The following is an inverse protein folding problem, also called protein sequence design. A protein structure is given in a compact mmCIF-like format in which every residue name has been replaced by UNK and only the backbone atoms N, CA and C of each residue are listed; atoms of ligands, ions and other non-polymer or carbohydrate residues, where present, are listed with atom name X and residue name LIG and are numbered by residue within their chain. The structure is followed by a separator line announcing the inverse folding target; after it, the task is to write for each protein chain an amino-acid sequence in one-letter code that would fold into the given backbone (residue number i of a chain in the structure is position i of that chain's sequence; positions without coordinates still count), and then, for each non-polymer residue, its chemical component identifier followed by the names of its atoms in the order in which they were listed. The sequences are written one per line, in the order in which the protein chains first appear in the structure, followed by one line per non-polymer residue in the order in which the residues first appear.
data_IF_262829930839
#
_entry.id   IF_262829930839
#
_cell.length_a   1.000
_cell.length_b   1.000
_cell.length_c   1.000
_cell.angle_alpha   90.00
_cell.angle_beta   90.00
_cell.angle_gamma   90.00
#
_symmetry.space_group_name_H-M   'P 1'
#
loop_
_entity.id
_entity.type
_entity.pdbx_description
1 polymer ?
#
# COMPACT_ATOMS: atom_id res chain seq x y z
N UNK A 1 7.45 31.87 1.21
CA UNK A 1 8.59 29.70 1.58
C UNK A 1 9.72 29.97 1.03
N UNK A 2 11.08 30.17 1.63
CA UNK A 2 12.30 30.28 1.39
C UNK A 2 12.51 28.57 0.88
N UNK A 3 12.89 27.94 -0.15
CA UNK A 3 13.50 26.30 -0.16
C UNK A 3 14.47 25.94 0.47
N UNK A 4 14.55 24.99 0.84
CA UNK A 4 15.93 24.51 1.48
C UNK A 4 16.61 24.47 0.32
N UNK A 5 18.11 25.32 0.32
CA UNK A 5 19.28 25.27 -0.12
C UNK A 5 19.46 24.11 -0.87
N UNK A 6 19.65 24.22 -2.28
CA UNK A 6 20.16 22.64 -3.01
C UNK A 6 21.40 22.15 -2.33
N UNK A 7 22.23 22.96 -1.79
CA UNK A 7 23.25 22.70 -1.58
C UNK A 7 23.41 22.19 0.42
N UNK A 8 22.90 22.78 1.12
CA UNK A 8 22.29 22.39 2.08
C UNK A 8 22.43 20.73 2.73
N UNK A 9 23.15 20.46 3.94
CA UNK A 9 23.40 19.16 4.23
C UNK A 9 21.92 18.25 4.51
N UNK A 10 20.64 19.08 4.74
CA UNK A 10 19.60 18.83 4.92
C UNK A 10 18.38 18.13 2.92
N UNK A 11 19.44 19.27 2.49
CA UNK A 11 18.67 18.90 0.99
C UNK A 11 19.26 17.88 0.67
N UNK A 12 20.34 17.48 0.86
CA UNK A 12 21.39 15.95 0.13
C UNK A 12 20.84 15.16 1.19
N UNK A 13 20.44 15.26 2.51
CA UNK A 13 19.82 13.92 2.87
C UNK A 13 18.71 13.38 2.66
N UNK A 14 17.67 14.66 2.35
CA UNK A 14 16.07 14.37 1.78
C UNK A 14 16.66 13.63 0.14
N UNK A 15 17.19 14.11 -0.48
CA UNK A 15 17.70 13.60 -2.02
C UNK A 15 17.98 12.25 -1.86
N UNK A 16 18.78 11.60 -0.80
CA UNK A 16 19.77 10.32 -0.80
C UNK A 16 18.17 9.89 0.10
N UNK A 17 17.91 10.00 1.22
CA UNK A 17 16.40 9.21 1.61
C UNK A 17 15.25 9.09 0.43
N UNK A 18 15.02 9.87 -0.07
CA UNK A 18 13.96 9.90 -1.25
C UNK A 18 14.50 8.47 -2.55
N UNK A 19 15.70 8.46 -2.39
CA UNK A 19 16.54 7.44 -3.24
C UNK A 19 16.38 5.92 -2.89
N UNK A 20 16.48 5.62 -1.53
CA UNK A 20 17.30 5.09 -1.01
C UNK A 20 15.95 3.94 -0.33
N UNK A 21 15.16 2.92 -1.67
CA UNK A 21 14.41 2.04 -1.14
C UNK A 21 14.81 0.52 -0.51
N UNK A 22 16.26 0.72 0.06
CA UNK A 22 16.72 -0.32 1.01
C UNK A 22 16.70 -0.18 2.50
N UNK A 23 16.33 1.36 2.64
CA UNK A 23 16.00 1.43 4.32
C UNK A 23 14.36 1.09 4.74
N UNK A 24 14.49 0.93 5.93
CA UNK A 24 13.53 0.63 6.28
C UNK A 24 12.48 1.50 6.54
N UNK A 25 11.41 1.72 6.11
CA UNK A 25 10.39 3.00 5.81
C UNK A 25 10.30 3.80 7.73
N UNK A 26 10.19 3.06 8.30
CA UNK A 26 10.22 3.23 10.01
C UNK A 26 11.41 4.36 10.32
N UNK A 27 12.54 3.82 9.45
CA UNK A 27 13.68 4.57 9.95
C UNK A 27 13.55 6.03 9.24
N UNK A 28 13.49 5.44 7.60
CA UNK A 28 13.37 6.67 6.71
C UNK A 28 12.40 8.09 7.14
N UNK A 29 11.26 7.08 8.10
CA UNK A 29 10.16 8.06 8.31
C UNK A 29 11.04 9.00 9.68
N UNK A 30 12.35 8.28 10.97
CA UNK A 30 12.50 8.95 11.96
C UNK A 30 13.65 10.44 11.35
N UNK A 31 14.32 9.47 10.22
CA UNK A 31 15.72 10.70 9.57
C UNK A 31 14.60 11.57 8.99
N UNK A 32 13.54 11.58 8.14
CA UNK A 32 12.69 12.73 7.27
C UNK A 32 12.59 13.12 8.70
N UNK A 33 11.77 13.26 9.93
CA UNK A 33 11.25 14.04 10.90
C UNK A 33 12.71 14.69 11.91
N UNK A 34 13.96 14.49 11.89
CA UNK A 34 14.69 15.04 12.57
C UNK A 34 15.29 15.85 11.67
N UNK A 35 15.38 16.18 10.32
CA UNK A 35 15.15 17.15 9.32
C UNK A 35 14.09 17.97 9.25
N UNK A 36 13.17 17.73 9.52
CA UNK A 36 12.15 18.84 9.41
C UNK A 36 12.27 19.19 11.02
N UNK A 37 12.45 18.62 11.97
CA UNK A 37 12.79 19.45 13.08
C UNK A 37 14.39 20.87 13.18
N UNK A 38 14.96 20.69 12.10
CA UNK A 38 16.18 20.92 11.97
C UNK A 38 15.69 22.57 11.48
N UNK A 39 14.52 22.49 10.27
CA UNK A 39 14.17 23.36 9.64
C UNK A 39 13.45 24.68 10.74
N UNK A 40 13.07 26.13 9.91
CA UNK A 40 12.69 26.99 10.26
C UNK A 40 11.00 26.46 11.45
N UNK A 41 10.26 27.14 11.73
CA UNK A 41 8.63 27.38 11.73
C UNK A 41 8.01 27.13 11.15
N UNK A 42 8.18 28.24 9.72
CA UNK A 42 7.67 28.00 8.51
C UNK A 42 7.25 26.89 7.97
N UNK A 43 8.48 25.96 8.18
CA UNK A 43 8.18 24.81 7.48
C UNK A 43 8.03 24.01 7.64
N UNK A 44 8.12 23.86 9.28
CA UNK A 44 7.66 22.63 10.55
C UNK A 44 5.73 22.89 9.69
N UNK A 45 5.51 23.87 10.12
CA UNK A 45 4.15 24.52 9.85
C UNK A 45 3.58 23.85 8.88
N UNK A 46 4.45 24.48 7.53
CA UNK A 46 4.12 23.73 6.27
C UNK A 46 3.61 22.20 5.47
N UNK A 47 4.66 21.47 6.67
CA UNK A 47 4.86 20.29 6.61
C UNK A 47 3.45 19.78 7.79
N UNK A 48 3.15 19.99 8.67
CA UNK A 48 2.26 19.81 9.41
C UNK A 48 0.98 20.38 8.86
N UNK A 49 0.43 21.09 8.55
CA UNK A 49 -0.49 21.08 7.53
C UNK A 49 -0.70 19.82 6.37
N UNK A 50 0.08 20.15 5.74
CA UNK A 50 0.61 18.79 4.98
C UNK A 50 0.23 17.93 5.19
N UNK A 51 1.14 16.93 6.22
CA UNK A 51 0.66 15.96 6.73
C UNK A 51 -1.11 15.43 7.04
N UNK A 52 -1.53 16.73 8.20
CA UNK A 52 -3.03 16.64 8.73
C UNK A 52 -3.97 16.02 7.20
N UNK A 53 -3.51 16.75 5.87
CA UNK A 53 -4.11 16.81 4.80
C UNK A 53 -4.20 15.42 4.20
N UNK A 54 -2.71 14.62 4.23
CA UNK A 54 -2.35 13.37 3.69
C UNK A 54 -3.55 12.61 4.71
N UNK A 55 -2.64 12.77 6.04
CA UNK A 55 -4.14 11.91 6.73
C UNK A 55 -5.06 11.46 6.95
N UNK A 56 -5.88 12.62 6.52
CA UNK A 56 -7.51 12.65 6.00
C UNK A 56 -7.83 11.88 4.57
N UNK A 57 -6.92 12.41 3.71
CA UNK A 57 -7.09 11.39 2.24
C UNK A 57 -6.71 9.96 2.73
N UNK A 58 -5.98 9.45 3.61
CA UNK A 58 -5.70 7.96 3.84
C UNK A 58 -6.78 7.75 4.87
N UNK A 59 -7.51 8.18 5.96
CA UNK A 59 -8.72 8.10 6.17
C UNK A 59 -9.65 8.00 5.27
N UNK A 60 -9.97 8.91 4.42
CA UNK A 60 -10.90 8.48 3.51
C UNK A 60 -10.79 7.33 2.60
N UNK A 61 -9.35 7.27 1.92
CA UNK A 61 -8.87 5.69 1.17
C UNK A 61 -9.37 4.70 2.27
N UNK A 62 -9.42 4.69 3.26
CA UNK A 62 -9.55 3.55 4.08
C UNK A 62 -10.90 3.28 4.69
N UNK A 63 -11.59 4.30 3.98
CA UNK A 63 -13.27 4.27 4.46
C UNK A 63 -13.89 3.41 2.87
N UNK A 64 -12.62 4.13 1.84
CA UNK A 64 -13.58 3.64 0.48
C UNK A 64 -13.33 1.94 0.99
N UNK A 65 -12.05 1.94 0.88
CA UNK A 65 -11.63 0.29 1.22
C UNK A 65 -12.92 -0.42 2.24
N UNK A 66 -13.30 -0.16 2.90
CA UNK A 66 -14.15 -0.75 3.91
C UNK A 66 -15.18 -0.97 3.10
N UNK A 67 -15.87 0.14 2.36
CA UNK A 67 -17.34 0.17 1.61
C UNK A 67 -17.17 -1.12 0.79
N UNK A 68 -15.97 -1.02 0.02
CA UNK A 68 -15.36 -2.37 -0.94
C UNK A 68 -15.44 -3.45 -0.25
N UNK A 69 -14.76 -3.86 0.48
CA UNK A 69 -14.88 -5.05 1.53
C UNK A 69 -15.89 -5.84 1.86
N UNK A 70 -17.26 -4.28 2.31
CA UNK A 70 -18.15 -4.84 2.71
C UNK A 70 -18.91 -5.90 1.23
N UNK A 71 -18.88 -5.32 0.10
CA UNK A 71 -19.55 -5.99 -1.00
C UNK A 71 -18.57 -7.06 -1.70
N UNK A 72 -17.32 -7.20 -1.76
CA UNK A 72 -16.60 -8.38 -1.74
C UNK A 72 -16.77 -9.20 -1.68
N UNK A 73 -16.12 -10.55 -2.23
CA UNK A 73 -16.22 -11.98 -2.49
C UNK A 73 -15.59 -11.96 -1.00
N UNK A 74 -15.09 -13.05 -0.75
CA UNK A 74 -14.50 -13.56 0.83
C UNK A 74 -13.07 -13.91 0.70
N UNK A 75 -12.96 -14.34 -0.78
CA UNK A 75 -11.60 -14.01 -1.70
C UNK A 75 -10.60 -12.70 -1.73
N UNK A 76 -11.69 -12.01 -1.97
CA UNK A 76 -11.85 -10.32 -2.19
C UNK A 76 -11.76 -9.48 -0.79
N UNK A 77 -12.08 -9.78 0.05
CA UNK A 77 -12.00 -9.19 1.57
C UNK A 77 -10.33 -9.81 2.06
N UNK A 78 -10.30 -11.36 1.89
CA UNK A 78 -8.74 -11.42 2.55
C UNK A 78 -7.83 -10.86 1.53
N UNK A 79 -7.53 -10.39 0.35
CA UNK A 79 -6.86 -9.63 -0.22
C UNK A 79 -6.72 -8.40 0.10
N UNK A 80 -7.87 -7.50 0.16
CA UNK A 80 -8.01 -6.34 0.78
C UNK A 80 -7.35 -6.00 2.24
N UNK A 81 -8.02 -7.23 3.06
CA UNK A 81 -6.87 -7.33 4.80
C UNK A 81 -5.58 -7.08 4.47
N UNK A 82 -4.83 -8.29 3.44
CA UNK A 82 -3.58 -9.19 3.20
C UNK A 82 -3.10 -7.76 2.90
N UNK A 83 -3.52 -6.54 2.14
CA UNK A 83 -2.97 -5.62 1.35
C UNK A 83 -2.75 -4.40 2.48
N UNK A 84 -4.07 -4.15 3.18
CA UNK A 84 -3.95 -2.84 4.18
C UNK A 84 -2.94 -3.77 5.33
N UNK A 85 -2.40 -4.77 5.90
CA UNK A 85 -1.41 -4.87 6.52
C UNK A 85 0.04 -4.98 5.97
N UNK A 86 0.37 -4.95 5.01
CA UNK A 86 1.07 -5.02 4.26
C UNK A 86 1.39 -3.45 3.76
N UNK A 87 0.53 -2.80 3.82
CA UNK A 87 0.92 -1.16 3.52
C UNK A 87 1.03 -0.77 4.93
N UNK A 88 0.57 -0.78 6.31
CA UNK A 88 1.01 -0.42 7.37
C UNK A 88 2.17 -1.10 8.05
N UNK A 89 2.93 -1.75 7.75
CA UNK A 89 3.91 -2.49 8.08
C UNK A 89 5.35 -1.90 7.51
N UNK A 90 5.50 -0.55 8.91
CA UNK A 90 6.47 -0.11 8.51
C UNK A 90 7.93 -0.80 8.57
N UNK A 91 7.60 -1.86 9.04
CA UNK A 91 9.05 -2.86 9.33
C UNK A 91 10.12 -3.09 7.99
N UNK A 92 9.26 -2.89 6.67
CA UNK A 92 9.70 -3.16 5.53
C UNK A 92 10.29 -2.10 4.79
N UNK A 93 11.36 -2.14 4.37
CA UNK A 93 12.33 -1.23 2.49
C UNK A 93 11.08 -0.98 2.19
N UNK A 94 11.24 0.14 0.82
CA UNK A 94 10.66 0.14 -0.15
C UNK A 94 10.11 -0.95 -1.19
N UNK A 95 11.70 -1.14 -1.25
CA UNK A 95 12.09 -2.65 -2.13
C UNK A 95 10.74 -3.81 -2.04
N UNK A 96 11.04 -3.97 -0.62
CA UNK A 96 10.14 -5.40 0.13
C UNK A 96 9.11 -5.18 -0.16
N UNK A 97 8.32 -3.84 0.29
CA UNK A 97 7.02 -3.84 0.43
C UNK A 97 6.59 -4.00 -1.60
N UNK A 98 7.50 -3.24 -2.00
CA UNK A 98 6.77 -3.69 -3.37
C UNK A 98 6.90 -5.14 -4.13
N UNK A 99 7.79 -5.88 -3.49
CA UNK A 99 7.66 -6.84 -3.59
C UNK A 99 6.94 -8.05 -3.30
N UNK A 100 6.45 -7.59 -1.94
CA UNK A 100 5.53 -8.65 -1.25
C UNK A 100 4.13 -8.14 -1.86
N UNK A 101 3.79 -6.80 -2.21
CA UNK A 101 3.05 -6.43 -2.81
C UNK A 101 2.43 -7.21 -4.40
N UNK A 102 3.67 -7.05 -5.12
CA UNK A 102 3.56 -7.58 -6.41
C UNK A 102 3.12 -9.55 -5.72
N UNK A 103 3.87 -10.05 -4.61
CA UNK A 103 3.40 -11.44 -5.03
C UNK A 103 2.24 -11.46 -4.36
N UNK A 104 1.59 -10.50 -3.24
CA UNK A 104 0.44 -10.70 -2.93
C UNK A 104 -0.99 -10.93 -4.22
N UNK A 105 -0.58 -9.67 -5.10
CA UNK A 105 -1.46 -9.66 -6.25
C UNK A 105 -1.74 -10.83 -7.01
N UNK A 106 -0.22 -11.73 -7.24
CA UNK A 106 -0.03 -12.96 -8.00
C UNK A 106 -0.69 -13.80 -7.24
N UNK A 107 -0.77 -14.19 -6.16
CA UNK A 107 -1.75 -14.93 -5.43
C UNK A 107 -2.99 -14.94 -5.54
N UNK A 108 -3.57 -13.53 -5.79
CA UNK A 108 -5.22 -13.94 -5.39
C UNK A 108 -5.13 -14.16 -6.84
N UNK A 109 -4.62 -12.83 -8.08
CA UNK A 109 -5.02 -13.45 -9.33
C UNK A 109 -5.38 -14.98 -10.31
N UNK A 110 -4.15 -15.78 -9.44
CA UNK A 110 -4.08 -17.15 -10.06
C UNK A 110 -5.49 -18.18 -9.27
N UNK A 111 -5.72 -17.37 -7.63
CA UNK A 111 -6.41 -18.26 -7.37
C UNK A 111 -7.78 -18.18 -7.72
N UNK A 112 -8.24 -17.00 -8.31
CA UNK A 112 -9.25 -16.43 -9.17
C UNK A 112 -9.38 -17.43 -10.30
N UNK A 113 -8.49 -17.51 -10.88
CA UNK A 113 -8.49 -18.36 -12.47
C UNK A 113 -8.90 -19.90 -12.18
N UNK A 114 -8.11 -20.10 -10.91
CA UNK A 114 -8.43 -21.71 -10.90
C UNK A 114 -9.70 -22.20 -10.41
N UNK A 115 -10.73 -21.05 -9.85
CA UNK A 115 -12.31 -21.56 -9.56
C UNK A 115 -12.67 -21.12 -10.77
N UNK A 116 -12.67 -20.64 -12.15
CA UNK A 116 -13.45 -20.58 -12.76
C UNK A 116 -12.99 -21.89 -13.91
N UNK A 117 -12.47 -22.49 -13.58
CA UNK A 117 -12.06 -24.03 -14.39
C UNK A 117 -12.86 -25.43 -13.64
N UNK A 118 -13.00 -25.25 -12.25
CA UNK A 118 -14.10 -26.30 -11.51
C UNK A 118 -15.50 -26.05 -11.52
N UNK A 119 -15.70 -25.12 -11.97
CA UNK A 119 -17.51 -24.54 -12.14
C UNK A 119 -18.55 -24.99 -13.65
N UNK A 120 -17.57 -25.74 -14.62
CA UNK A 120 -17.71 -25.59 -15.84
C UNK A 120 -17.81 -27.21 -16.32
N UNK A 121 -17.72 -28.24 -15.23
CA UNK A 121 -18.07 -30.11 -15.40
C UNK A 121 -18.64 -30.44 -14.84
N UNK A 122 -20.00 -30.08 -14.89
CA UNK A 122 -21.35 -30.48 -13.84
C UNK A 122 -22.22 -29.97 -14.65
N UNK A 123 -22.28 -30.34 -16.00
CA UNK A 123 -23.78 -30.75 -16.88
C UNK A 123 -23.23 -31.83 -18.10
N UNK A 124 -24.01 -33.09 -17.59
CA UNK A 124 -24.23 -33.81 -19.03
C UNK A 124 -24.63 -35.69 -18.62
N UNK A 125 -25.57 -35.57 -17.79
CA UNK A 125 -25.72 -36.72 -17.72
C UNK A 125 -27.14 -36.20 -18.38
N UNK A 126 -27.26 -37.07 -20.07
CA UNK A 126 -28.43 -37.09 -20.74
C UNK A 126 -29.30 -38.25 -20.29
N UNK A 127 -30.35 -38.11 -21.22
CA UNK A 127 -31.55 -38.92 -20.84
C UNK A 127 -30.93 -40.15 -21.71
N UNK A 128 -31.65 -41.09 -21.39
CA UNK A 128 -32.05 -42.58 -21.97
C UNK A 128 -31.99 -43.91 -21.23
N UNK A 129 -33.04 -44.52 -21.46
CA UNK A 129 -33.59 -45.41 -22.41
C UNK A 129 -34.95 -46.62 -21.96
N UNK A 130 -35.76 -46.82 -21.89
CA UNK A 130 -36.70 -47.88 -22.07
C UNK A 130 -36.45 -49.16 -21.23
N UNK A 131 -37.46 -49.42 -20.65
CA UNK A 131 -38.35 -49.87 -21.19
C UNK A 131 -40.01 -50.15 -20.27
#
# INVERSE_FOLDING_TARGET
MKLLNKTSADYKMLKALRKDDTMKRSDKQGKLSEITLRQSKEVQDVFDMKMTYEDAVEAMEQQDMESRMATASPNDQQYFEELRKLRNDMSLTVEEFKDQKKQLKRKFTKSSKTNKNKSSSSSSSEEGENH
#
